data_IF_447193085483
#
_entry.id   IF_447193085483
#
_cell.length_a   1.000
_cell.length_b   1.000
_cell.length_c   1.000
_cell.angle_alpha   90.00
_cell.angle_beta   90.00
_cell.angle_gamma   90.00
#
_symmetry.space_group_name_H-M   'P 1'
#
loop_
_entity.id
_entity.type
_entity.pdbx_description
1 polymer ?
#
# COMPACT_ATOMS: atom_id res chain seq x y z
N UNK A 1 -9.28 -34.24 -19.34
CA UNK A 1 -9.82 -32.93 -19.44
C UNK A 1 -10.62 -32.75 -18.14
N UNK A 2 -10.10 -32.00 -16.76
CA UNK A 2 -10.88 -32.20 -15.62
C UNK A 2 -10.06 -30.75 -15.39
N UNK A 3 -11.15 -29.53 -15.89
CA UNK A 3 -11.80 -28.35 -14.65
C UNK A 3 -10.83 -27.89 -13.59
N UNK A 4 -9.71 -26.91 -13.93
CA UNK A 4 -9.18 -25.88 -12.71
C UNK A 4 -9.36 -24.83 -13.25
N UNK A 5 -10.74 -24.05 -13.63
CA UNK A 5 -11.28 -22.75 -14.19
C UNK A 5 -12.10 -22.12 -13.22
N UNK A 6 -12.56 -22.99 -12.21
CA UNK A 6 -13.75 -22.24 -11.21
C UNK A 6 -12.62 -21.48 -9.86
N UNK A 7 -11.40 -21.66 -9.86
CA UNK A 7 -11.05 -20.44 -8.80
C UNK A 7 -10.19 -19.13 -9.34
N UNK A 8 -10.37 -18.84 -10.79
CA UNK A 8 -9.82 -17.56 -11.34
C UNK A 8 -11.37 -16.66 -11.31
N UNK A 9 -12.52 -17.40 -11.31
CA UNK A 9 -13.42 -16.24 -11.49
C UNK A 9 -13.37 -15.04 -10.90
N UNK A 10 -13.22 -15.24 -9.30
CA UNK A 10 -13.41 -14.30 -8.94
C UNK A 10 -11.84 -13.74 -8.82
N UNK A 11 -10.87 -13.88 -9.01
CA UNK A 11 -9.58 -13.10 -9.19
C UNK A 11 -9.36 -11.75 -10.59
N UNK A 12 -10.96 -11.80 -10.96
CA UNK A 12 -10.93 -10.48 -11.84
C UNK A 12 -11.11 -9.26 -11.42
N UNK A 13 -11.49 -8.69 -10.27
CA UNK A 13 -11.96 -6.96 -9.76
C UNK A 13 -10.99 -6.70 -10.46
N UNK A 14 -11.35 -5.44 -10.70
CA UNK A 14 -10.65 -4.56 -11.59
C UNK A 14 -9.23 -4.34 -10.54
N UNK A 15 -8.56 -4.73 -9.98
CA UNK A 15 -7.23 -4.50 -10.10
C UNK A 15 -6.81 -3.09 -10.79
N UNK A 16 -6.67 -1.96 -10.32
CA UNK A 16 -6.25 -0.41 -10.87
C UNK A 16 -4.67 -0.61 -11.35
N UNK A 17 -4.67 -1.31 -12.14
CA UNK A 17 -2.97 -1.40 -12.48
C UNK A 17 -2.95 0.03 -13.10
N UNK A 18 -2.22 0.59 -12.90
CA UNK A 18 -1.57 2.28 -12.97
C UNK A 18 -0.71 1.54 -14.84
N UNK A 19 -1.13 1.78 -15.98
CA UNK A 19 -0.44 1.51 -16.75
C UNK A 19 0.46 2.60 -17.95
N UNK A 20 1.79 3.25 -16.57
CA UNK A 20 2.59 4.18 -17.45
C UNK A 20 3.74 3.69 -18.40
N UNK A 21 3.94 2.91 -19.66
CA UNK A 21 4.61 2.20 -20.24
C UNK A 21 4.46 0.93 -20.31
N UNK A 22 5.90 0.06 -20.46
CA UNK A 22 6.09 -1.62 -20.13
C UNK A 22 6.16 -1.57 -18.55
N UNK A 23 6.02 -1.42 -17.43
CA UNK A 23 5.86 -0.87 -15.81
C UNK A 23 4.46 -1.11 -15.17
N UNK A 24 4.04 -1.98 -14.83
CA UNK A 24 3.03 -2.30 -14.81
C UNK A 24 2.64 -2.52 -12.84
N UNK A 25 2.55 -0.94 -12.46
CA UNK A 25 2.64 -0.80 -10.95
C UNK A 25 1.29 -1.14 -10.72
N UNK A 26 0.64 -1.67 -9.41
CA UNK A 26 -0.40 -1.32 -8.62
C UNK A 26 -0.45 0.08 -8.01
N UNK A 27 -1.79 0.31 -8.40
CA UNK A 27 -2.14 1.71 -8.02
C UNK A 27 -1.67 2.08 -6.51
N UNK A 28 -2.17 0.39 -5.67
CA UNK A 28 -1.82 -0.07 -4.33
C UNK A 28 -0.87 0.08 -3.97
N UNK A 29 0.38 -0.30 -4.54
CA UNK A 29 1.50 -0.31 -4.11
C UNK A 29 2.25 1.03 -4.12
N UNK A 30 2.09 1.97 -5.44
CA UNK A 30 2.31 3.48 -4.97
C UNK A 30 1.37 4.33 -4.28
N UNK A 31 0.07 4.03 -3.67
CA UNK A 31 -0.64 4.07 -2.56
C UNK A 31 0.21 3.98 -1.27
N UNK A 32 0.66 3.04 -1.22
CA UNK A 32 1.72 2.37 0.40
C UNK A 32 2.74 3.31 0.28
N UNK A 33 3.77 3.07 -0.87
CA UNK A 33 4.86 4.02 -0.41
C UNK A 33 4.84 5.52 0.14
N UNK A 34 3.76 5.94 -0.36
CA UNK A 34 3.70 6.97 -0.42
C UNK A 34 2.63 7.45 1.19
N UNK A 35 2.23 6.51 1.50
CA UNK A 35 1.82 6.31 3.02
C UNK A 35 2.95 6.14 3.80
N UNK A 36 3.96 5.41 3.37
CA UNK A 36 4.95 5.17 4.69
C UNK A 36 5.99 5.98 4.26
N UNK A 37 6.10 6.91 3.18
CA UNK A 37 6.81 8.57 3.12
C UNK A 37 6.23 9.26 3.80
N UNK A 38 4.46 9.70 3.64
CA UNK A 38 4.10 10.32 4.76
C UNK A 38 4.26 9.95 5.97
N UNK A 39 3.95 8.60 6.75
CA UNK A 39 4.57 8.73 8.12
C UNK A 39 5.36 8.96 8.80
N UNK A 40 6.71 8.32 7.88
CA UNK A 40 7.85 8.67 7.98
C UNK A 40 8.53 10.35 8.12
N UNK A 41 8.06 11.17 7.45
CA UNK A 41 8.09 12.52 7.48
C UNK A 41 7.00 12.81 8.67
N UNK A 42 6.24 12.50 9.07
CA UNK A 42 5.37 12.55 10.62
C UNK A 42 6.20 11.99 11.40
N UNK A 43 6.81 10.93 11.63
CA UNK A 43 7.30 10.86 12.67
C UNK A 43 9.02 11.62 13.31
N UNK A 44 9.00 12.26 11.78
CA UNK A 44 10.40 13.39 11.90
C UNK A 44 10.05 14.24 12.53
N UNK A 45 8.71 14.61 11.77
CA UNK A 45 7.82 16.18 12.41
C UNK A 45 7.37 16.12 14.03
N UNK A 46 7.10 15.20 14.53
CA UNK A 46 6.42 14.80 15.68
C UNK A 46 7.22 14.77 16.48
N UNK A 47 7.59 16.17 17.44
CA UNK A 47 8.14 15.97 18.12
C UNK A 47 7.45 14.77 19.45
N UNK A 48 8.81 13.64 19.72
CA UNK A 48 8.20 13.05 20.79
C UNK A 48 7.75 13.57 21.80
N UNK A 49 6.42 12.86 22.39
CA UNK A 49 5.66 13.76 23.32
C UNK A 49 7.01 13.33 24.76
N UNK A 50 7.34 14.24 25.49
CA UNK A 50 8.11 14.56 26.79
C UNK A 50 7.25 12.94 27.85
N UNK A 51 7.95 12.74 28.15
CA UNK A 51 7.16 11.82 29.45
C UNK A 51 7.00 12.78 30.37
N UNK A 52 6.47 12.94 31.38
CA UNK A 52 5.16 13.52 32.18
C UNK A 52 6.16 13.20 33.60
N UNK A 53 7.14 13.82 34.11
CA UNK A 53 7.99 13.32 35.05
C UNK A 53 6.75 13.59 36.33
N UNK A 54 6.30 12.36 36.77
CA UNK A 54 5.58 12.51 37.80
C UNK A 54 6.41 12.23 39.32
N UNK A 55 7.13 13.19 40.00
CA UNK A 55 6.84 13.47 41.13
C UNK A 55 5.94 13.81 42.23
#
# INVERSE_FOLDING_TARGET
MTTTTALTAGLDGPARYLTWGPIQISVANLVTIGIIVVLFVLAVVLPFPKPRDRR
#
